data_IF_397299588637
#
_entry.id   IF_397299588637
#
_cell.length_a   1.000
_cell.length_b   1.000
_cell.length_c   1.000
_cell.angle_alpha   90.00
_cell.angle_beta   90.00
_cell.angle_gamma   90.00
#
_symmetry.space_group_name_H-M   'P 1'
#
loop_
_entity.id
_entity.type
_entity.pdbx_description
1 polymer ?
#
# COMPACT_ATOMS: atom_id res chain seq x y z
N UNK A 1 40.05 18.63 -6.44
CA UNK A 1 40.41 19.32 -7.66
C UNK A 1 39.66 19.77 -8.20
N UNK A 2 39.97 20.56 -9.42
CA UNK A 2 38.15 20.82 -10.11
C UNK A 2 37.95 20.15 -11.04
N UNK A 3 36.81 20.58 -11.77
CA UNK A 3 36.53 19.58 -12.94
C UNK A 3 37.49 19.17 -13.85
N UNK A 4 38.56 19.81 -14.20
CA UNK A 4 39.56 19.33 -15.02
C UNK A 4 40.16 18.39 -14.52
N UNK A 5 40.39 17.72 -13.17
CA UNK A 5 41.03 17.46 -12.73
C UNK A 5 40.13 15.70 -13.01
N UNK A 6 38.62 16.42 -12.57
CA UNK A 6 37.88 15.17 -12.52
C UNK A 6 38.04 14.46 -13.88
N UNK A 7 37.98 15.23 -14.75
CA UNK A 7 37.79 14.51 -16.25
C UNK A 7 39.44 13.77 -16.38
N UNK A 8 40.49 14.09 -16.33
CA UNK A 8 41.07 13.62 -15.98
C UNK A 8 41.12 12.27 -15.39
N UNK A 9 40.45 12.40 -14.14
CA UNK A 9 40.12 10.61 -13.27
C UNK A 9 39.36 10.08 -14.07
N UNK A 10 38.07 10.55 -15.07
CA UNK A 10 37.38 9.74 -15.73
C UNK A 10 37.93 9.19 -16.69
N UNK A 11 39.43 9.80 -17.72
CA UNK A 11 39.71 9.27 -18.62
C UNK A 11 41.03 8.24 -18.05
N UNK A 12 41.27 8.10 -16.93
CA UNK A 12 42.20 7.24 -16.07
C UNK A 12 41.40 6.14 -15.75
N UNK A 13 40.23 6.03 -15.76
CA UNK A 13 39.13 4.84 -15.29
C UNK A 13 38.69 4.56 -16.22
N UNK A 14 38.82 4.79 -17.60
CA UNK A 14 38.29 4.49 -19.31
C UNK A 14 36.83 4.76 -18.69
N UNK A 15 36.43 5.96 -18.14
CA UNK A 15 34.80 5.92 -18.17
C UNK A 15 34.31 7.25 -18.73
N UNK A 16 35.62 7.65 -20.51
CA UNK A 16 35.16 8.58 -21.16
C UNK A 16 33.72 8.79 -22.35
N UNK A 17 33.60 7.50 -22.38
CA UNK A 17 32.55 7.02 -23.56
C UNK A 17 31.19 6.84 -22.94
N UNK A 18 30.71 6.83 -21.59
CA UNK A 18 29.60 6.22 -21.03
C UNK A 18 28.72 7.78 -21.15
N UNK A 19 29.36 8.72 -21.02
CA UNK A 19 28.65 9.87 -20.50
C UNK A 19 28.89 11.02 -21.75
N UNK A 20 28.21 12.25 -21.69
CA UNK A 20 28.33 13.79 -22.40
C UNK A 20 29.41 14.19 -21.55
N UNK A 21 30.09 15.44 -22.05
CA UNK A 21 30.87 16.06 -21.03
C UNK A 21 30.37 16.80 -20.43
N UNK A 22 28.79 17.37 -20.55
CA UNK A 22 27.73 18.02 -19.39
C UNK A 22 27.12 17.11 -18.71
N UNK A 23 27.24 15.38 -19.07
CA UNK A 23 26.81 14.79 -18.02
C UNK A 23 27.45 14.36 -17.00
N UNK A 24 29.24 14.55 -17.34
CA UNK A 24 30.76 14.61 -16.24
C UNK A 24 30.53 15.56 -15.71
N UNK A 25 29.82 17.01 -15.89
CA UNK A 25 30.16 18.52 -15.29
C UNK A 25 28.90 17.69 -14.41
N UNK A 26 27.60 17.47 -14.49
CA UNK A 26 26.59 17.45 -13.58
C UNK A 26 27.01 16.32 -12.62
N UNK A 27 27.76 14.89 -12.59
CA UNK A 27 28.46 13.88 -11.91
C UNK A 27 28.95 14.68 -10.73
N UNK A 28 30.36 15.33 -11.48
CA UNK A 28 31.35 15.89 -10.75
C UNK A 28 30.57 17.22 -9.73
N UNK A 29 29.26 18.39 -10.31
CA UNK A 29 28.77 19.25 -9.44
C UNK A 29 27.88 18.84 -8.51
N UNK A 30 27.46 17.50 -8.23
CA UNK A 30 26.91 16.63 -7.35
C UNK A 30 27.98 16.32 -6.84
N UNK A 31 29.11 15.77 -6.66
CA UNK A 31 30.10 14.86 -6.16
C UNK A 31 29.96 13.85 -5.92
N UNK A 32 29.81 13.20 -7.30
CA UNK A 32 29.44 11.98 -7.34
C UNK A 32 31.16 11.66 -7.50
N UNK A 33 31.88 10.65 -6.98
CA UNK A 33 32.99 10.11 -6.99
C UNK A 33 33.41 9.26 -7.72
N UNK A 34 34.83 9.52 -8.96
CA UNK A 34 34.99 7.87 -8.99
C UNK A 34 35.41 6.84 -8.99
N UNK A 35 35.07 6.63 -7.81
CA UNK A 35 35.19 5.23 -7.19
C UNK A 35 33.86 4.59 -7.31
N UNK A 36 32.57 5.60 -6.90
CA UNK A 36 31.35 4.49 -7.71
C UNK A 36 31.34 4.92 -8.69
N UNK A 37 31.87 5.61 -9.60
CA UNK A 37 31.68 5.55 -10.83
C UNK A 37 32.05 3.85 -11.85
N UNK A 38 33.26 3.42 -10.77
CA UNK A 38 34.23 2.66 -10.94
C UNK A 38 33.15 1.68 -10.88
N UNK A 39 32.58 0.84 -9.87
CA UNK A 39 31.73 0.43 -9.25
C UNK A 39 30.65 -0.10 -9.89
N UNK A 40 30.09 0.95 -10.45
CA UNK A 40 28.75 0.79 -11.16
C UNK A 40 29.28 0.21 -12.79
N UNK A 41 30.83 0.46 -13.24
CA UNK A 41 31.46 0.18 -14.40
C UNK A 41 31.46 -0.76 -14.58
N UNK A 42 32.59 -1.74 -13.43
CA UNK A 42 32.83 -3.11 -13.10
C UNK A 42 31.50 -4.14 -13.18
N UNK A 43 30.26 -3.61 -12.66
CA UNK A 43 29.14 -4.25 -12.38
C UNK A 43 28.01 -4.32 -13.71
N UNK A 44 28.55 -2.96 -14.65
CA UNK A 44 28.23 -3.26 -16.00
C UNK A 44 26.90 -2.37 -15.89
N UNK A 45 26.95 -1.22 -15.62
CA UNK A 45 25.30 -0.57 -15.12
C UNK A 45 25.52 0.64 -15.30
N UNK A 46 26.92 1.26 -16.46
CA UNK A 46 26.84 2.72 -16.93
C UNK A 46 26.61 2.72 -17.95
N UNK A 47 26.22 3.52 -18.71
CA UNK A 47 25.43 3.82 -20.05
C UNK A 47 24.57 3.41 -20.28
N UNK A 48 24.36 2.47 -20.92
CA UNK A 48 22.15 2.24 -21.56
C UNK A 48 21.39 1.67 -19.96
N UNK A 49 22.20 1.41 -18.83
CA UNK A 49 21.20 0.70 -17.50
C UNK A 49 20.99 2.36 -17.08
N UNK A 50 22.03 2.78 -16.49
CA UNK A 50 22.21 3.95 -15.89
C UNK A 50 22.28 5.36 -16.99
N UNK A 51 21.37 6.08 -17.23
CA UNK A 51 21.63 7.56 -17.35
C UNK A 51 22.65 8.46 -16.08
N UNK A 52 23.17 9.06 -16.58
CA UNK A 52 24.25 9.97 -15.11
C UNK A 52 23.23 10.74 -14.74
N UNK A 53 21.80 11.05 -14.42
CA UNK A 53 20.76 11.63 -13.81
C UNK A 53 20.71 10.42 -12.88
N UNK A 54 20.30 9.42 -13.28
CA UNK A 54 19.88 8.05 -12.31
C UNK A 54 21.18 8.15 -11.24
N UNK A 55 22.75 7.58 -11.98
CA UNK A 55 23.82 7.69 -11.09
C UNK A 55 23.87 8.61 -10.18
N UNK A 56 23.45 10.14 -10.26
CA UNK A 56 23.85 11.20 -9.47
C UNK A 56 22.41 10.95 -8.22
N UNK A 57 20.95 9.97 -8.67
CA UNK A 57 20.22 10.26 -8.14
C UNK A 57 20.20 8.98 -6.69
N UNK A 58 20.41 7.72 -7.24
CA UNK A 58 21.03 6.91 -6.50
C UNK A 58 22.77 7.19 -5.40
N UNK A 59 23.52 8.01 -6.03
CA UNK A 59 24.44 8.20 -5.32
C UNK A 59 23.98 8.91 -3.66
N UNK A 60 23.32 9.98 -4.26
CA UNK A 60 22.63 11.38 -3.70
C UNK A 60 21.93 10.38 -2.26
N UNK A 61 21.35 9.15 -2.99
CA UNK A 61 20.27 8.20 -1.62
C UNK A 61 20.94 7.41 -1.29
N UNK A 62 22.66 7.30 -0.91
CA UNK A 62 23.29 6.65 -0.40
C UNK A 62 23.22 4.97 -1.31
N UNK A 63 22.44 4.96 -2.47
CA UNK A 63 22.43 3.48 -2.26
C UNK A 63 23.65 2.68 -2.82
N UNK A 64 23.92 1.40 -2.15
CA UNK A 64 25.09 1.01 -2.79
C UNK A 64 25.42 0.26 -3.66
N UNK A 65 26.24 0.08 -4.70
CA UNK A 65 26.45 -0.83 -5.42
C UNK A 65 25.49 -2.36 -5.30
N UNK A 66 25.88 -2.88 -4.05
CA UNK A 66 25.76 -3.77 -3.58
C UNK A 66 24.03 -4.25 -3.37
N UNK A 67 23.26 -3.57 -2.85
CA UNK A 67 21.81 -3.32 -3.46
C UNK A 67 21.04 -3.61 -4.89
N UNK A 68 22.25 -2.72 -5.42
CA UNK A 68 21.66 -2.92 -7.04
C UNK A 68 22.51 -4.22 -7.64
N UNK A 69 23.16 -4.86 -7.22
CA UNK A 69 24.41 -6.49 -7.57
C UNK A 69 23.04 -7.55 -7.32
N UNK A 70 22.18 -7.00 -5.52
CA UNK A 70 21.03 -8.02 -4.98
C UNK A 70 19.87 -8.01 -6.50
N UNK A 71 19.34 -7.05 -6.47
CA UNK A 71 18.29 -6.88 -7.80
C UNK A 71 18.57 -7.37 -8.89
N UNK A 72 19.78 -7.44 -9.43
CA UNK A 72 20.19 -7.65 -10.74
C UNK A 72 20.27 -9.52 -10.54
N UNK A 73 20.62 -9.86 -9.51
CA UNK A 73 20.89 -11.61 -9.16
C UNK A 73 19.73 -12.49 -9.00
N UNK A 74 18.47 -11.38 -9.00
CA UNK A 74 16.81 -12.24 -8.34
C UNK A 74 16.55 -11.72 -9.50
N UNK A 75 16.91 -10.79 -10.68
CA UNK A 75 16.37 -10.60 -11.94
C UNK A 75 15.07 -9.23 -11.99
N UNK A 76 15.23 -8.69 -10.97
CA UNK A 76 14.47 -7.50 -10.57
C UNK A 76 15.05 -6.18 -11.17
N UNK A 77 16.57 -6.02 -11.09
CA UNK A 77 16.78 -4.88 -11.68
C UNK A 77 15.79 -4.30 -12.77
N UNK A 78 15.49 -4.69 -13.65
CA UNK A 78 15.05 -3.85 -15.03
C UNK A 78 13.33 -4.07 -14.93
N UNK A 79 13.12 -4.25 -13.49
CA UNK A 79 11.74 -3.88 -13.30
C UNK A 79 11.40 -2.71 -12.17
N UNK A 80 12.88 -2.51 -12.04
CA UNK A 80 12.35 -0.84 -11.30
C UNK A 80 13.30 -0.09 -11.51
N UNK A 81 12.58 1.22 -12.22
CA UNK A 81 13.13 2.74 -12.52
C UNK A 81 14.20 3.12 -11.00
N UNK A 82 15.18 3.58 -11.62
CA UNK A 82 16.42 3.88 -10.52
C UNK A 82 15.64 4.65 -9.04
N UNK A 83 14.41 5.68 -9.52
CA UNK A 83 13.49 6.31 -8.05
C UNK A 83 12.88 4.98 -7.57
N UNK A 84 12.50 4.24 -8.32
CA UNK A 84 11.99 2.92 -7.48
C UNK A 84 13.26 2.21 -7.01
N UNK A 85 14.02 2.11 -7.35
CA UNK A 85 15.29 1.45 -6.12
C UNK A 85 15.75 2.21 -5.22
N UNK A 86 15.73 3.34 -5.42
CA UNK A 86 15.78 4.42 -4.06
C UNK A 86 15.05 4.68 -3.24
N UNK A 87 13.62 4.31 -3.63
CA UNK A 87 12.43 4.34 -2.44
C UNK A 87 12.84 3.07 -1.71
N UNK A 88 12.81 1.67 -2.38
CA UNK A 88 13.06 0.32 -2.12
C UNK A 88 14.28 0.23 -0.92
N UNK A 89 15.30 0.97 -1.26
CA UNK A 89 16.35 1.04 -0.75
C UNK A 89 16.06 1.76 0.49
N UNK A 90 16.24 3.27 0.84
CA UNK A 90 15.63 4.22 1.63
C UNK A 90 14.95 3.51 2.23
N UNK A 91 13.51 2.43 2.23
CA UNK A 91 12.28 1.92 2.92
C UNK A 91 13.09 0.81 3.94
N UNK A 92 14.09 0.25 3.45
CA UNK A 92 14.65 -0.86 4.48
C UNK A 92 14.53 -2.28 3.42
N UNK A 93 13.43 -2.22 2.42
CA UNK A 93 12.94 -3.30 1.57
C UNK A 93 13.74 -4.39 1.37
N UNK A 94 13.69 -5.65 1.75
CA UNK A 94 15.21 -6.62 1.32
C UNK A 94 15.02 -7.23 0.49
N UNK A 95 16.19 -8.11 -0.44
CA UNK A 95 15.89 -8.63 -1.16
C UNK A 95 15.24 -9.93 -1.34
N UNK A 96 15.09 -10.29 0.37
CA UNK A 96 14.23 -12.05 0.85
C UNK A 96 13.08 -11.40 0.37
N UNK A 97 12.26 -10.45 0.74
CA UNK A 97 10.88 -10.03 0.51
C UNK A 97 10.61 -9.70 -0.58
N UNK A 98 11.56 -8.90 -1.88
CA UNK A 98 11.45 -8.63 -3.09
C UNK A 98 10.99 -10.46 -3.98
N UNK A 99 12.01 -11.22 -3.32
CA UNK A 99 11.90 -12.35 -4.04
C UNK A 99 11.15 -13.40 -3.78
N UNK A 100 10.27 -13.37 -2.87
CA UNK A 100 9.34 -14.06 -1.92
C UNK A 100 8.08 -13.67 -2.56
N UNK A 101 8.04 -11.65 -2.98
CA UNK A 101 6.69 -11.59 -3.89
C UNK A 101 7.01 -11.92 -4.92
N UNK A 102 7.64 -11.83 -5.78
CA UNK A 102 8.21 -12.53 -6.97
C UNK A 102 8.15 -13.78 -6.88
N UNK A 103 8.38 -14.85 -6.38
CA UNK A 103 7.54 -15.61 -6.09
C UNK A 103 6.65 -15.99 -6.08
N UNK A 104 5.68 -15.60 -5.39
CA UNK A 104 4.03 -15.19 -5.05
C UNK A 104 3.52 -14.68 -6.30
N UNK A 105 4.18 -13.87 -7.26
CA UNK A 105 3.86 -13.56 -8.68
C UNK A 105 3.45 -11.79 -8.16
N UNK A 106 3.30 -11.28 -7.69
CA UNK A 106 2.65 -10.06 -6.56
C UNK A 106 3.88 -8.97 -7.18
N UNK A 107 4.75 -9.05 -7.80
CA UNK A 107 5.94 -7.85 -8.21
C UNK A 107 4.71 -7.04 -9.28
N UNK A 108 3.99 -7.49 -10.40
CA UNK A 108 3.11 -6.67 -11.38
C UNK A 108 2.03 -6.20 -10.86
N UNK A 109 1.27 -6.94 -9.67
CA UNK A 109 0.20 -6.32 -8.86
C UNK A 109 0.42 -5.49 -8.03
N UNK A 110 1.49 -4.75 -7.94
CA UNK A 110 1.91 -3.97 -6.95
C UNK A 110 2.76 -3.18 -7.16
N UNK A 111 2.52 -1.91 -7.94
CA UNK A 111 3.31 -0.19 -7.80
C UNK A 111 4.81 -0.52 -6.76
N UNK A 112 5.85 0.03 -6.84
CA UNK A 112 6.76 -0.53 -5.91
C UNK A 112 6.39 0.51 -4.51
N UNK A 113 5.74 1.65 -4.50
CA UNK A 113 5.25 2.25 -3.22
C UNK A 113 4.41 1.47 -2.31
N UNK A 114 3.58 0.46 -2.99
CA UNK A 114 2.57 -0.32 -2.89
C UNK A 114 3.51 -1.60 -2.05
N UNK A 115 3.99 -2.25 -2.41
CA UNK A 115 5.61 -2.99 -2.10
C UNK A 115 6.38 -2.39 -0.70
N UNK A 116 6.62 -1.09 -0.81
CA UNK A 116 7.19 -0.66 0.38
C UNK A 116 5.91 -0.27 1.49
N UNK A 117 4.81 0.04 1.40
CA UNK A 117 3.58 -0.09 2.01
C UNK A 117 3.79 -1.22 2.83
N UNK A 118 3.48 -2.47 1.95
CA UNK A 118 3.30 -4.06 2.41
C UNK A 118 4.50 -4.32 3.37
N UNK A 119 5.97 -3.93 3.15
CA UNK A 119 6.69 -4.16 3.64
C UNK A 119 6.94 -3.76 5.33
N UNK A 120 6.59 -2.09 4.86
CA UNK A 120 6.49 -1.17 6.17
C UNK A 120 5.76 -1.90 7.34
N UNK A 121 4.38 -2.75 6.90
CA UNK A 121 3.26 -2.83 7.51
C UNK A 121 3.29 -4.40 8.12
N UNK A 122 4.20 -4.94 7.85
CA UNK A 122 4.68 -6.67 7.79
C UNK A 122 3.27 -7.33 7.65
N UNK A 123 2.75 -7.10 6.12
CA UNK A 123 1.38 -7.64 6.02
C UNK A 123 2.21 -8.53 5.14
N UNK A 124 1.48 -10.19 5.44
CA UNK A 124 2.46 -11.20 5.19
C UNK A 124 2.20 -11.86 3.52
N UNK A 125 2.61 -12.69 3.09
CA UNK A 125 2.47 -13.25 1.65
C UNK A 125 1.26 -13.89 1.59
N UNK A 126 1.31 -14.61 2.66
CA UNK A 126 -0.24 -15.57 3.21
C UNK A 126 -1.36 -15.10 2.99
N UNK A 127 -1.07 -13.46 3.98
CA UNK A 127 -2.61 -13.17 3.74
C UNK A 127 -2.93 -12.30 2.47
N UNK A 128 -1.82 -11.86 1.25
CA UNK A 128 -2.02 -11.36 -0.04
C UNK A 128 -2.61 -12.60 -0.64
N UNK A 129 -2.00 -14.04 -0.58
CA UNK A 129 -2.52 -15.16 -1.22
C UNK A 129 -3.73 -15.13 -0.75
N UNK A 130 -4.55 -15.29 0.47
CA UNK A 130 -6.18 -15.48 1.20
C UNK A 130 -6.78 -14.20 0.21
N UNK A 131 -6.74 -12.91 0.04
CA UNK A 131 -6.80 -11.95 -0.43
C UNK A 131 -7.06 -12.56 -1.70
N UNK A 132 -5.97 -12.69 -2.82
CA UNK A 132 -5.97 -13.15 -4.39
C UNK A 132 -7.27 -14.92 -4.24
N UNK A 133 -7.13 -15.32 -3.70
CA UNK A 133 -7.47 -16.49 -3.87
C UNK A 133 -9.12 -16.14 -3.60
N UNK A 134 -9.50 -15.37 -2.46
CA UNK A 134 -10.86 -14.61 -2.36
C UNK A 134 -11.34 -13.75 -3.61
N UNK A 135 -10.37 -13.09 -4.69
CA UNK A 135 -10.63 -12.50 -5.63
C UNK A 135 -10.40 -10.64 -5.34
N UNK A 136 -10.01 -10.45 -3.74
CA UNK A 136 -10.20 -9.18 -3.08
C UNK A 136 -8.81 -8.44 -3.70
N UNK A 137 -8.06 -9.17 -4.08
CA UNK A 137 -6.94 -7.90 -4.66
C UNK A 137 -6.79 -6.72 -5.49
N UNK A 138 -8.37 -7.42 -6.74
CA UNK A 138 -8.47 -6.40 -7.78
C UNK A 138 -9.94 -5.31 -6.68
N UNK A 139 -10.19 -6.08 -6.27
CA UNK A 139 -11.40 -5.06 -5.00
C UNK A 139 -10.83 -3.75 -4.40
N UNK A 140 -9.66 -4.21 -3.90
CA UNK A 140 -8.79 -3.31 -2.60
C UNK A 140 -7.83 -2.53 -3.21
N UNK A 141 -8.07 -0.80 -3.29
CA UNK A 141 -6.51 -0.48 -2.94
C UNK A 141 -5.23 -1.54 -2.30
N UNK A 142 -3.82 -1.13 -2.29
CA UNK A 142 -2.89 -1.96 -1.72
C UNK A 142 -3.32 -1.01 -0.13
N UNK A 143 -3.88 -0.03 -0.18
CA UNK A 143 -3.59 0.91 1.14
C UNK A 143 -5.38 0.27 2.22
N UNK A 144 -5.82 -0.25 1.40
CA UNK A 144 -7.14 -0.64 1.84
C UNK A 144 -7.04 -2.03 2.49
N UNK A 145 -5.83 -2.96 1.83
CA UNK A 145 -5.70 -4.65 1.79
C UNK A 145 -4.67 -3.96 3.53
N UNK A 146 -3.92 -2.91 3.26
CA UNK A 146 -2.68 -2.97 4.81
C UNK A 146 -3.73 -2.56 5.96
N UNK A 147 -4.92 -1.97 5.35
CA UNK A 147 -5.97 -1.33 6.65
C UNK A 147 -6.76 -2.39 7.24
N UNK A 148 -6.66 -3.19 6.18
CA UNK A 148 -8.22 -4.69 6.71
C UNK A 148 -6.99 -5.53 7.46
N UNK A 149 -5.55 -5.62 6.86
CA UNK A 149 -5.04 -6.35 7.66
C UNK A 149 -4.55 -5.98 9.13
N UNK A 150 -4.22 -4.75 9.28
CA UNK A 150 -3.32 -4.05 10.49
C UNK A 150 -4.67 -3.67 11.38
N UNK A 151 -6.30 -3.92 11.29
CA UNK A 151 -7.15 -3.98 12.00
C UNK A 151 -7.70 -5.08 12.08
N UNK A 152 -6.89 -6.60 11.77
CA UNK A 152 -7.20 -8.09 11.99
C UNK A 152 -8.74 -8.53 11.60
N UNK A 153 -8.61 -8.15 10.05
CA UNK A 153 -10.50 -8.40 9.07
C UNK A 153 -9.60 -9.13 8.67
N UNK A 154 -10.48 -10.47 8.87
CA UNK A 154 -10.62 -11.74 8.14
C UNK A 154 -10.82 -11.93 7.02
N UNK A 155 -10.51 -12.37 5.97
CA UNK A 155 -11.14 -12.95 4.62
C UNK A 155 -12.35 -13.66 4.90
N UNK A 156 -12.80 -14.47 5.78
CA UNK A 156 -14.14 -14.69 6.10
C UNK A 156 -14.99 -13.64 6.30
N UNK A 157 -14.88 -12.67 7.03
CA UNK A 157 -15.78 -11.65 7.52
C UNK A 157 -15.82 -11.35 6.20
N UNK A 158 -14.78 -10.82 5.44
CA UNK A 158 -15.11 -10.23 3.94
C UNK A 158 -16.04 -10.94 2.95
N UNK A 159 -16.25 -12.61 3.21
CA UNK A 159 -16.53 -13.80 2.38
C UNK A 159 -18.04 -13.82 2.96
N UNK A 160 -18.57 -13.10 4.25
CA UNK A 160 -19.66 -13.30 4.53
C UNK A 160 -20.22 -11.63 4.15
N UNK A 161 -19.75 -10.56 4.53
CA UNK A 161 -19.73 -9.10 3.84
C UNK A 161 -20.45 -9.63 1.86
N UNK A 162 -19.43 -9.86 1.46
CA UNK A 162 -19.86 -10.39 0.08
C UNK A 162 -20.74 -11.35 -0.09
N UNK A 163 -21.28 -12.70 0.51
CA UNK A 163 -22.10 -13.24 0.07
C UNK A 163 -23.67 -12.40 0.93
N UNK A 164 -23.55 -11.87 1.54
CA UNK A 164 -25.15 -10.93 1.91
C UNK A 164 -24.76 -9.66 1.49
N UNK A 165 -24.62 -9.59 0.09
CA UNK A 165 -24.58 -8.51 -0.30
C UNK A 165 -24.07 -7.13 0.11
N UNK A 166 -23.43 -7.41 0.91
CA UNK A 166 -22.78 -6.38 1.95
C UNK A 166 -21.63 -5.17 1.51
N UNK A 167 -21.16 -5.95 0.52
CA UNK A 167 -19.53 -5.42 0.29
C UNK A 167 -19.45 -4.08 -0.29
N UNK A 168 -20.47 -3.87 -1.49
CA UNK A 168 -20.64 -2.40 -1.82
C UNK A 168 -21.35 -1.28 -1.38
N UNK A 169 -21.93 -1.71 -0.34
CA UNK A 169 -22.21 -0.88 0.94
C UNK A 169 -21.46 -0.15 1.94
N UNK A 170 -20.35 -0.36 1.87
CA UNK A 170 -19.68 0.19 2.68
C UNK A 170 -17.78 0.66 1.67
N UNK A 171 -17.77 1.36 2.63
CA UNK A 171 -15.78 1.66 1.99
C UNK A 171 -14.98 0.80 2.76
N UNK A 172 -13.67 0.68 2.51
CA UNK A 172 -13.23 -0.42 3.06
C UNK A 172 -12.85 -0.09 4.31
N UNK A 173 -12.95 1.95 4.97
CA UNK A 173 -13.13 2.52 6.51
C UNK A 173 -14.12 1.77 7.15
N UNK A 174 -15.25 1.73 6.33
CA UNK A 174 -16.56 1.26 7.13
C UNK A 174 -16.48 -0.02 7.10
N UNK A 175 -15.96 -1.01 6.47
CA UNK A 175 -16.16 -2.63 7.03
C UNK A 175 -14.95 -2.74 8.31
N UNK A 176 -14.29 -2.07 8.25
CA UNK A 176 -12.86 -2.46 9.59
C UNK A 176 -13.97 -1.56 10.79
N UNK A 177 -14.53 -0.49 10.47
CA UNK A 177 -15.37 -0.09 11.67
C UNK A 177 -16.16 -0.65 11.89
N UNK A 178 -16.89 -1.40 10.77
CA UNK A 178 -18.20 -2.52 11.60
C UNK A 178 -17.81 -3.86 12.08
N UNK A 179 -16.86 -4.16 11.60
CA UNK A 179 -15.53 -5.57 12.34
C UNK A 179 -14.92 -4.67 13.57
N UNK A 180 -14.56 -3.81 13.73
CA UNK A 180 -13.81 -3.38 15.46
C UNK A 180 -14.97 -3.10 15.95
N UNK A 181 -16.37 -2.82 15.51
CA UNK A 181 -17.66 -2.47 16.52
C UNK A 181 -17.92 -3.68 16.45
N UNK A 182 -17.65 -5.13 16.46
CA UNK A 182 -18.43 -6.39 16.49
C UNK A 182 -19.62 -6.06 16.37
N UNK A 183 -19.68 -5.30 14.74
CA UNK A 183 -21.52 -5.37 14.76
C UNK A 183 -21.48 -6.95 13.54
N UNK A 184 -22.56 -7.74 13.91
CA UNK A 184 -22.54 -8.97 13.08
C UNK A 184 -23.09 -8.71 11.77
N UNK A 185 -22.55 -9.51 10.86
CA UNK A 185 -23.24 -9.11 9.59
C UNK A 185 -24.99 -9.26 9.57
N UNK A 186 -25.40 -10.23 10.34
CA UNK A 186 -26.86 -10.52 10.11
C UNK A 186 -27.55 -8.98 10.94
N UNK A 187 -27.51 -8.79 11.40
CA UNK A 187 -27.35 -7.16 12.33
C UNK A 187 -27.78 -5.94 11.08
N UNK A 188 -26.74 -6.44 10.09
CA UNK A 188 -26.49 -5.28 9.18
C UNK A 188 -27.54 -6.07 7.59
N UNK A 189 -27.69 -6.71 7.52
CA UNK A 189 -28.75 -7.09 6.64
C UNK A 189 -29.78 -6.79 7.23
N UNK A 190 -30.11 -7.16 8.46
CA UNK A 190 -31.60 -6.46 8.95
C UNK A 190 -31.95 -5.29 8.57
N UNK A 191 -30.94 -4.36 8.88
CA UNK A 191 -30.93 -2.87 8.48
C UNK A 191 -31.37 -2.68 7.02
N UNK A 192 -30.46 -3.14 6.02
CA UNK A 192 -30.47 -3.44 4.24
C UNK A 192 -31.89 -3.92 4.13
N UNK A 193 -32.21 -4.92 4.78
CA UNK A 193 -33.78 -5.43 4.51
C UNK A 193 -35.54 -4.70 5.02
N UNK A 194 -35.12 -4.05 5.96
CA UNK A 194 -35.71 -2.58 6.52
C UNK A 194 -35.80 -1.35 5.61
N UNK A 195 -34.63 -1.20 4.61
CA UNK A 195 -34.23 -0.14 3.81
C UNK A 195 -33.56 0.86 4.51
N UNK A 196 -32.75 0.88 5.73
CA UNK A 196 -32.21 1.63 6.37
C UNK A 196 -30.45 1.84 6.21
N UNK A 197 -29.77 1.16 5.16
CA UNK A 197 -28.53 1.40 5.22
C UNK A 197 -27.90 2.93 4.38
N UNK A 198 -28.94 3.77 3.75
CA UNK A 198 -28.55 4.99 3.05
C UNK A 198 -29.18 5.94 4.60
N UNK A 199 -29.60 5.35 5.76
CA UNK A 199 -30.23 6.09 6.40
C UNK A 199 -28.78 6.16 7.82
N UNK A 200 -28.37 5.44 7.70
CA UNK A 200 -27.25 5.75 8.78
C UNK A 200 -26.04 5.03 8.63
N UNK A 201 -24.83 6.02 9.05
CA UNK A 201 -23.39 5.72 8.67
C UNK A 201 -23.56 4.36 9.72
N UNK A 202 -22.21 4.12 9.21
CA UNK A 202 -21.49 2.62 9.42
C UNK A 202 -21.35 3.07 11.24
N UNK A 203 -20.61 4.18 11.35
CA UNK A 203 -20.66 5.00 13.08
C UNK A 203 -21.54 4.90 13.56
N UNK A 204 -23.41 5.09 13.38
CA UNK A 204 -24.30 5.12 13.51
C UNK A 204 -24.51 3.69 14.02
N UNK A 205 -24.46 3.01 12.50
CA UNK A 205 -25.32 1.72 13.02
C UNK A 205 -24.14 0.79 14.00
N UNK A 206 -22.77 1.22 14.37
CA UNK A 206 -22.04 0.74 15.61
C UNK A 206 -22.42 1.09 16.70
N UNK A 207 -23.27 2.43 16.91
CA UNK A 207 -23.86 3.23 18.08
C UNK A 207 -25.07 2.63 18.21
N UNK A 208 -25.68 2.40 17.34
CA UNK A 208 -26.99 1.65 17.32
C UNK A 208 -27.09 0.22 18.27
N UNK A 209 -26.42 -0.66 17.29
CA UNK A 209 -25.92 -1.56 18.01
C UNK A 209 -25.42 -2.23 19.49
N UNK A 210 -24.29 -1.07 19.39
CA UNK A 210 -23.94 -1.11 20.83
C UNK A 210 -24.58 -0.98 22.02
N UNK A 211 -25.70 -0.12 21.71
CA UNK A 211 -26.70 0.03 22.55
C UNK A 211 -27.82 -0.49 22.66
N UNK A 212 -27.90 -1.98 22.31
CA UNK A 212 -28.48 -3.14 22.00
C UNK A 212 -29.80 -2.63 21.20
N UNK A 213 -29.96 -1.72 20.39
CA UNK A 213 -30.91 -1.36 19.55
C UNK A 213 -31.48 -2.09 18.19
N UNK A 214 -32.72 -2.87 17.96
CA UNK A 214 -32.85 -3.69 17.52
C UNK A 214 -33.30 -2.95 16.73
N UNK A 215 -33.62 -3.81 15.35
CA UNK A 215 -34.08 -3.31 13.95
C UNK A 215 -35.57 -3.29 14.27
N UNK A 216 -36.13 -4.13 14.98
CA UNK A 216 -37.68 -3.87 15.01
C UNK A 216 -38.21 -2.63 15.66
N UNK A 217 -37.36 -2.10 16.75
CA UNK A 217 -37.34 -0.87 17.39
C UNK A 217 -37.07 -0.17 16.13
N UNK A 218 -36.45 0.25 15.35
CA UNK A 218 -36.08 1.13 14.20
C UNK A 218 -37.36 0.81 13.52
N UNK A 219 -38.20 -0.03 12.80
CA UNK A 219 -39.03 -0.45 12.21
C UNK A 219 -40.39 0.21 13.26
N UNK A 220 -40.56 0.10 14.41
CA UNK A 220 -41.44 0.85 14.98
C UNK A 220 -41.78 2.14 15.32
N UNK A 221 -40.32 2.81 15.00
CA UNK A 221 -39.99 4.11 14.97
C UNK A 221 -40.36 4.77 13.54
N UNK A 222 -40.37 3.90 12.75
CA UNK A 222 -40.66 4.32 10.90
C UNK A 222 -42.11 4.19 10.47
N UNK A 223 -43.16 3.44 11.66
CA UNK A 223 -44.00 2.98 11.20
C UNK A 223 -45.34 4.30 11.76
N UNK A 224 -44.33 4.94 13.07
CA UNK A 224 -44.84 6.02 13.71
C UNK A 224 -44.83 7.10 13.05
N UNK A 225 -43.50 7.30 11.68
CA UNK A 225 -43.66 8.35 11.22
C UNK A 225 -42.09 9.24 12.16
N UNK A 226 -41.87 8.85 12.97
CA UNK A 226 -41.05 9.41 14.13
C UNK A 226 -39.14 9.33 13.38
N UNK A 227 -38.62 8.40 12.50
CA UNK A 227 -37.87 8.10 12.58
C UNK A 227 -37.26 8.82 11.07
N UNK A 228 -37.82 9.79 10.78
CA UNK A 228 -37.25 11.03 10.03
C UNK A 228 -36.40 12.16 10.42
N UNK A 229 -37.09 12.11 11.87
CA UNK A 229 -36.82 13.49 12.62
C UNK A 229 -35.40 13.37 13.43
N UNK A 230 -35.37 12.22 13.83
CA UNK A 230 -34.88 11.49 15.11
C UNK A 230 -33.05 11.47 14.72
N UNK A 231 -31.88 11.54 15.41
CA UNK A 231 -30.70 11.72 15.45
C UNK A 231 -30.95 10.16 15.67
N UNK A 232 -29.68 9.50 15.07
CA UNK A 232 -29.27 7.67 16.06
C UNK A 232 -29.12 7.96 17.10
N UNK A 233 -28.42 9.21 18.09
CA UNK A 233 -28.27 9.29 19.08
C UNK A 233 -29.85 9.54 19.84
N UNK A 234 -30.63 10.24 19.30
CA UNK A 234 -32.37 10.17 19.83
C UNK A 234 -32.40 8.72 19.89
N UNK A 235 -32.49 7.79 18.98
CA UNK A 235 -33.02 6.42 18.59
C UNK A 235 -32.56 5.64 20.03
N UNK A 236 -31.15 5.84 19.99
CA UNK A 236 -30.55 5.17 21.26
C UNK A 236 -31.00 5.64 22.86
N UNK A 237 -31.29 7.04 22.84
CA UNK A 237 -31.96 7.54 23.66
C UNK A 237 -33.20 7.15 24.55
N UNK A 238 -33.97 6.95 23.11
CA UNK A 238 -35.35 6.59 23.66
C UNK A 238 -35.37 4.98 23.60
N UNK A 239 -34.80 3.98 22.90
CA UNK A 239 -34.49 2.97 23.85
C UNK A 239 -34.16 2.37 24.81
N UNK A 240 -33.03 3.08 25.47
CA UNK A 240 -32.88 2.90 26.80
C UNK A 240 -33.59 3.60 27.61
N UNK A 241 -34.48 4.33 27.51
CA UNK A 241 -35.58 4.89 27.73
C UNK A 241 -37.04 3.79 28.19
N UNK A 242 -37.27 3.31 26.95
CA UNK A 242 -38.16 2.05 27.06
C UNK A 242 -37.90 0.85 27.64
N UNK A 243 -36.33 0.54 27.99
CA UNK A 243 -36.08 -0.69 28.42
C UNK A 243 -35.05 -0.73 29.62
#
# INVERSE_FOLDING_TARGET
>A
GGFADYLVAINEADLEDFYSNSGYQALYQSGVPIEYLEQLNDAGYLGDEFSYSAVIGLYNSDVPVEYINGLNAINLLDEFSYSAIIGLYNSGVSMEYLNSMNEAGYLDEFSYSALIGLYNTDVPIDYLDGMNDAGYLDEFSYSAIIGLYNSDVTIDYLNDMQSSGLMDEFSYSGLIGLYNGDVPTGYIQDLKSGGYLDTFSYSAIIGMYNADVTVDYINGLNERNLLENLSYSDIIRMYNTDN
#
